data_IF_895012524914
#
_entry.id   IF_895012524914
#
_cell.length_a   1.000
_cell.length_b   1.000
_cell.length_c   1.000
_cell.angle_alpha   90.00
_cell.angle_beta   90.00
_cell.angle_gamma   90.00
#
_symmetry.space_group_name_H-M   'P 1'
#
loop_
_entity.id
_entity.type
_entity.pdbx_description
1 polymer ?
#
# COMPACT_ATOMS: atom_id res chain seq x y z
N UNK A 1 -0.04 43.10 19.37
CA UNK A 1 0.57 42.95 18.62
C UNK A 1 0.04 41.24 17.82
N UNK A 2 -0.79 40.84 17.36
CA UNK A 2 -1.03 39.08 16.79
C UNK A 2 -0.20 39.58 15.47
N UNK A 3 0.28 38.34 14.96
CA UNK A 3 1.60 38.20 14.35
C UNK A 3 0.41 37.67 12.66
N UNK A 4 0.98 38.06 11.92
CA UNK A 4 0.09 37.68 10.04
C UNK A 4 0.87 36.39 9.96
N UNK A 5 -0.21 35.45 9.52
CA UNK A 5 -0.44 34.52 9.24
C UNK A 5 -0.64 35.16 7.56
N UNK A 6 0.89 34.92 7.19
CA UNK A 6 1.23 34.18 5.47
C UNK A 6 1.28 33.09 5.02
N UNK A 7 0.08 32.69 4.68
CA UNK A 7 -0.06 31.46 4.07
C UNK A 7 0.85 31.44 2.65
N UNK A 8 1.36 31.08 2.76
CA UNK A 8 2.20 30.72 0.72
C UNK A 8 1.82 29.24 0.66
N UNK A 9 1.11 29.04 -0.63
CA UNK A 9 0.99 27.81 -1.00
C UNK A 9 1.77 27.27 -1.68
N UNK A 10 2.95 26.67 -0.95
CA UNK A 10 4.33 26.15 -1.51
C UNK A 10 4.12 24.80 -1.77
N UNK A 11 3.90 24.95 -3.53
CA UNK A 11 4.02 23.31 -3.93
C UNK A 11 5.91 23.39 -4.24
N UNK A 12 6.22 22.04 -3.37
CA UNK A 12 7.27 21.66 -3.57
C UNK A 12 6.62 20.27 -3.75
N UNK A 13 7.57 19.69 -4.72
CA UNK A 13 7.97 18.37 -5.44
C UNK A 13 8.08 17.09 -4.27
N UNK A 14 7.30 16.60 -2.96
CA UNK A 14 8.04 16.23 -2.00
C UNK A 14 7.39 15.00 -1.66
N UNK A 15 7.97 14.07 -1.25
CA UNK A 15 7.20 12.68 -1.41
C UNK A 15 6.56 12.81 -0.05
N UNK A 16 4.71 12.48 -0.36
CA UNK A 16 4.00 12.52 0.78
C UNK A 16 3.79 11.41 1.83
N UNK A 17 4.14 11.87 3.11
CA UNK A 17 4.26 10.89 4.08
C UNK A 17 2.53 11.16 4.71
N UNK A 18 1.49 10.19 4.69
CA UNK A 18 0.44 9.77 5.15
C UNK A 18 0.13 9.63 6.34
N UNK A 19 0.07 10.02 7.54
CA UNK A 19 -0.46 10.03 8.61
C UNK A 19 -2.28 10.62 8.71
N UNK A 20 -2.88 9.38 9.00
CA UNK A 20 -4.17 9.49 9.19
C UNK A 20 -4.66 9.92 10.55
N UNK A 21 -4.78 10.81 11.12
CA UNK A 21 -5.40 11.28 12.58
C UNK A 21 -6.82 10.80 12.59
N UNK A 22 -7.56 10.12 13.20
CA UNK A 22 -8.65 10.15 13.55
C UNK A 22 -8.95 11.30 14.88
N UNK A 23 -9.53 12.47 14.66
CA UNK A 23 -9.78 13.23 15.52
C UNK A 23 -11.45 12.60 16.08
N UNK A 24 -11.38 12.17 17.34
CA UNK A 24 -12.84 12.03 18.06
C UNK A 24 -12.73 12.82 19.25
N UNK A 25 -13.82 13.62 18.99
CA UNK A 25 -13.98 14.70 20.24
C UNK A 25 -13.77 14.12 21.55
N UNK A 26 -13.31 14.85 22.37
CA UNK A 26 -13.35 15.07 23.92
C UNK A 26 -14.19 15.59 24.27
N UNK A 27 -15.14 15.29 25.06
CA UNK A 27 -15.49 15.60 26.60
C UNK A 27 -14.78 16.20 27.52
N UNK A 28 -14.70 17.97 28.50
CA UNK A 28 -14.23 17.67 29.85
C UNK A 28 -14.42 17.31 31.11
N UNK A 29 -13.57 16.79 31.73
CA UNK A 29 -13.43 16.79 32.57
C UNK A 29 -14.65 16.46 33.73
N UNK A 30 -15.20 15.30 34.17
CA UNK A 30 -14.98 15.03 35.67
C UNK A 30 -14.38 14.13 36.40
N UNK A 31 -13.50 14.69 37.51
CA UNK A 31 -12.47 13.99 38.47
C UNK A 31 -13.03 13.50 39.55
N UNK A 32 -13.28 11.94 39.60
CA UNK A 32 -13.33 11.34 40.25
C UNK A 32 -13.18 9.63 40.28
N UNK A 33 -12.03 8.72 40.46
CA UNK A 33 -11.65 7.63 40.44
C UNK A 33 -13.00 6.71 40.67
N UNK A 34 -13.79 6.48 40.35
CA UNK A 34 -13.88 5.00 39.62
C UNK A 34 -14.70 4.39 38.67
N UNK A 35 -14.38 4.74 37.76
CA UNK A 35 -14.26 3.85 36.03
C UNK A 35 -13.81 2.87 35.91
N UNK A 36 -15.00 1.43 35.98
CA UNK A 36 -14.73 0.37 35.86
C UNK A 36 -13.76 0.16 35.06
N UNK A 37 -12.37 -0.42 34.95
CA UNK A 37 -11.61 -0.69 33.62
C UNK A 37 -12.49 -1.42 32.76
N UNK A 38 -12.76 -0.52 31.06
CA UNK A 38 -13.35 -1.10 30.13
C UNK A 38 -12.02 -2.13 29.52
N UNK A 39 -12.47 -2.87 29.01
CA UNK A 39 -12.19 -3.87 28.07
C UNK A 39 -11.52 -3.46 27.13
N UNK A 40 -10.36 -4.25 26.61
CA UNK A 40 -9.00 -3.28 25.31
C UNK A 40 -10.30 -3.78 23.87
N UNK A 41 -10.70 -2.82 23.38
CA UNK A 41 -11.25 -2.64 22.32
C UNK A 41 -10.07 -2.14 20.97
N UNK A 42 -10.32 -2.53 19.79
CA UNK A 42 -9.72 -1.67 18.38
C UNK A 42 -10.75 -1.30 17.24
N UNK A 43 -10.04 -0.17 17.14
CA UNK A 43 -11.01 0.15 15.53
C UNK A 43 -9.69 -0.06 14.44
N UNK A 44 -9.95 -0.57 13.41
CA UNK A 44 -9.33 -1.42 12.65
C UNK A 44 -9.30 -0.73 11.40
N UNK A 45 -8.20 0.01 10.40
CA UNK A 45 -8.04 0.24 9.26
C UNK A 45 -7.00 -0.41 8.48
N UNK A 46 -7.01 -0.12 7.33
CA UNK A 46 -5.82 -0.52 6.34
C UNK A 46 -4.95 0.84 6.06
N UNK A 47 -3.53 0.92 6.08
CA UNK A 47 -2.73 2.20 5.50
C UNK A 47 -1.58 1.12 4.53
N UNK A 48 -0.27 2.22 4.42
CA UNK A 48 0.09 1.95 3.08
C UNK A 48 1.63 2.62 3.16
N UNK A 49 2.39 1.72 2.52
CA UNK A 49 3.69 1.93 2.44
C UNK A 49 4.23 3.21 1.44
N UNK A 50 4.62 4.49 1.59
CA UNK A 50 4.98 5.60 0.58
C UNK A 50 6.18 5.32 -0.03
N UNK A 51 6.41 4.35 -1.22
CA UNK A 51 7.89 4.11 -1.59
C UNK A 51 7.54 4.00 -3.07
N UNK A 52 8.50 5.31 -4.18
CA UNK A 52 8.09 5.22 -5.64
C UNK A 52 9.05 4.16 -6.13
N UNK A 53 9.04 3.82 -7.16
CA UNK A 53 9.63 2.82 -7.78
C UNK A 53 9.66 3.42 -9.23
N UNK A 54 10.90 3.29 -10.06
CA UNK A 54 10.87 3.18 -11.49
C UNK A 54 10.63 1.86 -12.41
N UNK A 55 9.73 2.30 -13.17
CA UNK A 55 9.47 1.00 -13.90
C UNK A 55 10.38 0.10 -14.49
N UNK A 56 10.75 -1.03 -14.89
CA UNK A 56 11.84 -1.95 -15.74
C UNK A 56 11.34 -2.71 -17.10
N UNK A 57 12.20 -3.15 -17.62
CA UNK A 57 11.63 -4.05 -18.72
C UNK A 57 12.81 -5.21 -18.88
N UNK A 58 12.31 -6.46 -19.44
CA UNK A 58 13.24 -7.57 -18.94
C UNK A 58 12.63 -7.96 -20.30
N UNK A 59 13.86 -8.44 -21.20
CA UNK A 59 13.59 -9.69 -22.72
C UNK A 59 13.03 -10.53 -21.98
N UNK A 60 12.13 -11.55 -22.77
CA UNK A 60 11.92 -12.65 -22.67
C UNK A 60 12.63 -13.75 -23.65
N UNK A 61 12.70 -14.89 -22.93
CA UNK A 61 13.61 -15.69 -24.26
C UNK A 61 12.52 -16.87 -24.24
N UNK A 62 12.66 -17.50 -25.39
CA UNK A 62 11.74 -19.06 -25.83
C UNK A 62 12.95 -20.14 -25.61
N UNK A 63 12.87 -21.12 -25.49
CA UNK A 63 13.66 -22.40 -25.32
C UNK A 63 12.65 -23.09 -26.38
N UNK A 64 13.44 -23.68 -27.36
CA UNK A 64 14.92 -23.51 -27.96
C UNK A 64 15.02 -22.03 -28.76
N UNK A 65 15.64 -21.00 -28.39
CA UNK A 65 16.28 -20.31 -28.72
C UNK A 65 15.44 -18.70 -28.26
N UNK A 66 16.14 -17.67 -28.88
CA UNK A 66 15.65 -16.01 -28.12
C UNK A 66 14.39 -15.84 -29.44
N UNK A 67 13.08 -15.74 -28.89
CA UNK A 67 12.41 -14.91 -29.15
C UNK A 67 12.16 -13.49 -28.94
N UNK A 68 13.11 -12.58 -29.84
CA UNK A 68 13.14 -11.35 -28.87
C UNK A 68 12.18 -10.34 -29.07
N UNK A 69 10.91 -10.91 -29.94
CA UNK A 69 9.47 -9.95 -29.24
C UNK A 69 8.65 -10.01 -29.02
N UNK A 70 9.39 -10.96 -27.32
CA UNK A 70 8.45 -10.78 -25.97
C UNK A 70 9.22 -9.98 -24.98
N UNK A 71 8.47 -9.23 -24.18
CA UNK A 71 8.86 -8.46 -23.41
C UNK A 71 8.39 -8.38 -21.72
N UNK A 72 9.38 -8.66 -21.01
CA UNK A 72 7.90 -8.42 -19.52
C UNK A 72 8.54 -7.30 -18.66
N UNK A 73 7.78 -6.51 -18.93
CA UNK A 73 7.50 -4.89 -18.33
C UNK A 73 6.99 -4.90 -16.70
N UNK A 74 7.86 -4.73 -15.67
CA UNK A 74 7.73 -4.33 -14.49
C UNK A 74 7.34 -3.18 -14.33
N UNK A 75 5.61 -3.02 -13.90
CA UNK A 75 5.16 -1.58 -13.26
C UNK A 75 5.12 -1.75 -11.64
N UNK A 76 5.49 -0.66 -10.71
CA UNK A 76 5.21 -0.74 -9.44
C UNK A 76 4.47 -0.30 -9.13
N UNK A 77 2.94 -0.45 -8.50
CA UNK A 77 1.91 0.70 -8.21
C UNK A 77 2.03 0.57 -6.72
N UNK A 78 1.26 1.44 -6.00
CA UNK A 78 1.21 1.95 -4.87
C UNK A 78 -0.26 1.00 -4.43
N UNK A 79 0.32 0.73 -3.21
CA UNK A 79 -0.46 -0.15 -2.46
C UNK A 79 -0.80 -1.99 -2.70
N UNK A 80 -1.37 -2.38 -1.74
CA UNK A 80 -1.48 -3.78 -2.86
C UNK A 80 -3.34 -3.48 -2.99
N UNK A 81 -2.97 -3.32 -4.63
CA UNK A 81 -4.35 -3.43 -4.92
C UNK A 81 -4.91 -4.75 -5.40
N UNK A 82 -6.49 -4.11 -4.69
CA UNK A 82 -7.26 -5.65 -5.20
C UNK A 82 -8.14 -4.97 -6.27
N UNK A 83 -7.66 -5.43 -7.35
CA UNK A 83 -8.52 -4.92 -8.79
C UNK A 83 -9.27 -4.22 -8.75
N UNK A 84 -8.99 -2.94 -8.69
CA UNK A 84 -9.77 -1.51 -9.34
C UNK A 84 -9.94 -1.55 -10.77
N UNK A 85 -9.37 -2.57 -11.37
CA UNK A 85 -9.52 -2.49 -13.13
C UNK A 85 -11.19 -3.25 -13.59
N UNK A 86 -11.54 -4.18 -12.60
CA UNK A 86 -12.57 -4.85 -13.01
C UNK A 86 -14.14 -4.75 -12.64
N UNK A 87 -14.70 -3.94 -13.57
CA UNK A 87 -16.04 -3.91 -13.15
C UNK A 87 -16.60 -5.57 -12.91
N UNK A 88 -17.30 -6.30 -11.93
CA UNK A 88 -18.72 -7.11 -12.17
C UNK A 88 -17.85 -8.13 -10.99
N UNK A 89 -16.79 -8.43 -10.44
CA UNK A 89 -16.63 -9.65 -9.32
C UNK A 89 -16.85 -9.70 -8.09
N UNK A 90 -17.96 -10.34 -7.51
CA UNK A 90 -18.02 -10.20 -6.01
C UNK A 90 -16.83 -11.21 -5.51
N UNK A 91 -16.34 -10.20 -4.76
CA UNK A 91 -15.34 -10.71 -3.76
C UNK A 91 -15.91 -11.98 -3.09
N UNK A 92 -14.58 -13.30 -2.97
CA UNK A 92 -14.72 -14.16 -1.75
C UNK A 92 -13.36 -13.41 -1.18
N UNK A 93 -13.18 -13.62 0.03
CA UNK A 93 -12.04 -13.61 0.76
C UNK A 93 -11.36 -14.68 1.55
N UNK A 94 -11.08 -15.56 0.58
CA UNK A 94 -10.50 -17.46 1.29
C UNK A 94 -9.42 -17.35 0.42
N UNK A 95 -8.63 -16.22 -0.64
CA UNK A 95 -7.49 -17.04 -1.04
C UNK A 95 -5.99 -15.61 -0.91
N UNK A 96 -5.29 -15.86 -1.76
CA UNK A 96 -4.21 -14.59 -2.04
C UNK A 96 -4.58 -13.45 -2.85
N UNK A 97 -6.32 -13.00 -2.54
CA UNK A 97 -6.32 -11.81 -2.94
C UNK A 97 -5.96 -10.62 -2.22
N UNK A 98 -5.07 -9.54 -2.59
CA UNK A 98 -5.17 -8.35 -1.47
C UNK A 98 -6.11 -7.94 -0.40
N UNK A 99 -5.96 -7.80 0.71
CA UNK A 99 -7.06 -6.98 1.73
C UNK A 99 -7.05 -5.55 1.48
N UNK A 100 -8.46 -5.33 1.57
CA UNK A 100 -8.60 -3.59 1.85
C UNK A 100 -9.87 -3.72 2.83
N UNK A 101 -9.84 -2.63 3.57
CA UNK A 101 -10.95 -2.31 4.58
C UNK A 101 -12.14 -2.89 4.54
N UNK A 102 -12.34 -3.01 3.11
CA UNK A 102 -13.97 -3.93 2.66
C UNK A 102 -13.75 -5.68 3.10
N UNK A 103 -12.56 -5.72 2.55
CA UNK A 103 -12.35 -7.58 2.72
C UNK A 103 -11.07 -8.02 4.03
N UNK A 104 -10.97 -6.77 4.82
CA UNK A 104 -10.42 -7.45 6.18
C UNK A 104 -11.07 -8.93 6.77
N UNK A 105 -9.36 -9.55 7.31
CA UNK A 105 -10.06 -10.78 7.66
C UNK A 105 -10.37 -10.73 9.03
N UNK A 106 -11.18 -11.62 9.25
CA UNK A 106 -11.97 -11.94 10.28
C UNK A 106 -11.68 -11.99 11.87
N UNK A 107 -10.30 -12.36 11.58
CA UNK A 107 -9.61 -12.17 13.26
C UNK A 107 -8.33 -11.73 12.97
N UNK A 108 -7.63 -11.20 13.85
CA UNK A 108 -6.06 -10.67 14.15
C UNK A 108 -5.55 -11.28 14.93
N UNK A 109 -4.17 -11.52 15.15
CA UNK A 109 -3.52 -11.63 15.94
C UNK A 109 -2.71 -10.40 17.13
N UNK A 110 -2.90 -10.42 17.99
CA UNK A 110 -2.45 -9.49 19.43
C UNK A 110 -0.87 -9.88 20.41
N UNK A 111 -0.25 -9.01 20.04
CA UNK A 111 0.34 -8.71 21.60
C UNK A 111 0.82 -7.76 22.03
N UNK A 112 0.59 -7.38 23.50
CA UNK A 112 0.64 -6.41 24.33
C UNK A 112 1.46 -6.26 25.02
N UNK A 113 2.23 -5.58 25.52
CA UNK A 113 3.28 -5.08 26.70
C UNK A 113 3.52 -3.68 27.33
N UNK A 114 2.96 -4.27 28.67
CA UNK A 114 2.42 -3.07 29.96
C UNK A 114 4.02 -2.84 30.76
N UNK A 115 4.07 -1.32 31.34
CA UNK A 115 5.30 -0.90 31.89
C UNK A 115 4.94 -0.26 32.55
N UNK A 116 5.56 0.40 33.42
CA UNK A 116 5.65 1.81 33.97
C UNK A 116 5.32 3.06 33.52
N UNK A 117 4.30 4.09 33.97
CA UNK A 117 4.03 5.16 33.25
C UNK A 117 5.03 5.96 33.33
N UNK A 118 5.98 6.06 34.28
CA UNK A 118 7.49 6.82 34.75
C UNK A 118 8.58 6.53 33.39
N UNK A 119 8.01 4.57 32.72
CA UNK A 119 9.24 4.55 32.04
C UNK A 119 9.04 4.87 30.27
N UNK A 120 9.96 4.88 29.57
CA UNK A 120 9.89 4.71 28.13
C UNK A 120 10.12 3.32 27.87
N UNK A 121 9.70 3.05 26.45
CA UNK A 121 9.84 1.79 25.57
C UNK A 121 11.09 1.21 25.63
N UNK A 122 11.31 -0.06 26.02
CA UNK A 122 12.50 -1.11 26.15
C UNK A 122 12.33 -1.90 25.10
N UNK A 123 14.01 -2.15 24.31
CA UNK A 123 13.91 -3.67 23.47
C UNK A 123 14.26 -4.91 24.62
N UNK A 124 14.11 -4.63 25.57
CA UNK A 124 14.32 -5.95 26.27
C UNK A 124 13.25 -6.69 27.00
N UNK A 125 12.19 -5.66 26.61
CA UNK A 125 10.54 -5.83 27.35
C UNK A 125 9.89 -6.88 26.90
N UNK A 126 9.82 -8.12 27.12
CA UNK A 126 8.93 -9.70 26.71
C UNK A 126 7.69 -9.05 27.08
N UNK A 127 6.71 -9.73 25.73
CA UNK A 127 5.25 -9.72 25.82
C UNK A 127 4.58 -10.40 27.11
N UNK A 128 4.41 -9.05 28.13
CA UNK A 128 3.86 -9.34 29.74
C UNK A 128 2.46 -9.54 29.58
N UNK A 129 1.36 -8.75 28.61
CA UNK A 129 0.13 -8.38 28.97
C UNK A 129 -0.57 -9.51 27.81
N UNK A 130 -0.01 -9.58 26.73
CA UNK A 130 -1.28 -10.32 25.50
C UNK A 130 0.21 -10.68 24.64
N UNK A 131 -0.14 -12.38 24.27
CA UNK A 131 0.91 -12.71 23.54
C UNK A 131 0.17 -13.55 22.41
N UNK A 132 0.08 -13.52 21.71
CA UNK A 132 -0.81 -13.88 20.00
C UNK A 132 -2.40 -13.93 20.54
N UNK A 133 -3.15 -13.22 21.18
CA UNK A 133 -4.14 -13.26 21.71
C UNK A 133 -4.94 -13.36 20.18
N UNK A 134 -6.13 -13.93 20.13
CA UNK A 134 -6.92 -13.75 19.09
C UNK A 134 -7.96 -12.50 19.33
N UNK A 135 -8.45 -11.47 18.03
CA UNK A 135 -9.28 -10.67 18.14
C UNK A 135 -10.37 -10.60 16.96
N UNK A 136 -11.29 -10.92 17.32
CA UNK A 136 -12.14 -11.32 16.44
C UNK A 136 -13.31 -10.01 15.91
N UNK A 137 -13.31 -9.54 14.47
CA UNK A 137 -14.74 -8.48 14.00
C UNK A 137 -16.01 -9.50 14.86
N UNK A 138 -16.53 -10.40 14.85
CA UNK A 138 -17.42 -10.65 15.77
C UNK A 138 -17.90 -10.40 16.90
N UNK A 139 -16.77 -10.14 17.77
CA UNK A 139 -16.72 -9.22 19.18
C UNK A 139 -16.66 -8.09 19.06
N UNK A 140 -16.86 -7.42 18.12
CA UNK A 140 -16.65 -5.36 17.43
C UNK A 140 -15.18 -5.21 17.49
N UNK A 141 -14.17 -6.07 17.69
CA UNK A 141 -12.89 -6.20 18.08
C UNK A 141 -12.29 -5.77 19.18
N UNK A 142 -12.93 -6.70 19.70
CA UNK A 142 -12.95 -6.24 21.69
C UNK A 142 -12.72 -7.48 22.50
N UNK A 143 -11.49 -7.59 23.29
CA UNK A 143 -10.60 -8.32 23.59
C UNK A 143 -11.54 -8.63 25.92
N UNK A 144 -11.33 -9.51 25.72
CA UNK A 144 -11.63 -9.90 27.34
C UNK A 144 -10.16 -9.41 28.32
N UNK A 145 -9.65 -8.57 27.88
CA UNK A 145 -8.25 -8.08 28.89
C UNK A 145 -8.98 -6.43 28.99
N UNK A 146 -8.98 -6.50 30.11
CA UNK A 146 -8.89 -4.79 30.41
C UNK A 146 -7.70 -3.79 30.53
N UNK A 147 -8.00 -2.33 30.73
CA UNK A 147 -6.70 -1.44 30.44
C UNK A 147 -6.00 -1.36 31.58
N UNK A 148 -4.68 -1.43 31.85
CA UNK A 148 -3.71 -2.17 32.56
C UNK A 148 -4.01 -1.03 34.11
N UNK A 149 -4.61 0.23 33.97
CA UNK A 149 -5.02 1.26 34.89
C UNK A 149 -3.93 2.57 34.74
N UNK A 150 -4.35 3.38 35.82
CA UNK A 150 -3.14 4.48 35.96
C UNK A 150 -2.15 4.32 36.46
N UNK A 151 -0.92 5.50 36.15
CA UNK A 151 0.69 4.97 36.21
C UNK A 151 1.25 3.87 35.44
N UNK A 152 0.55 3.26 34.57
CA UNK A 152 1.04 2.25 33.66
C UNK A 152 0.76 2.95 32.31
N UNK A 153 2.09 2.47 31.17
CA UNK A 153 1.98 2.44 29.74
C UNK A 153 1.82 1.15 29.03
N UNK A 154 0.89 1.20 27.95
CA UNK A 154 0.93 -0.03 27.21
C UNK A 154 0.63 0.19 26.30
N UNK A 155 1.95 -0.91 25.06
CA UNK A 155 1.97 -0.74 23.31
C UNK A 155 1.39 -2.46 23.16
N UNK A 156 0.93 -1.63 21.36
CA UNK A 156 0.48 -3.12 21.06
C UNK A 156 0.67 -3.02 19.46
N UNK A 157 1.46 -4.69 19.56
CA UNK A 157 1.61 -4.89 17.94
C UNK A 157 0.40 -6.08 17.75
N UNK A 158 0.75 -5.79 16.51
CA UNK A 158 -0.73 -7.16 15.83
C UNK A 158 -0.43 -7.40 14.08
N UNK A 159 -0.83 -8.61 13.98
CA UNK A 159 -0.80 -9.32 12.58
C UNK A 159 -2.32 -9.98 12.23
N UNK A 160 -2.23 -9.97 11.08
CA UNK A 160 -3.31 -10.41 10.63
C UNK A 160 -2.86 -11.51 9.20
N UNK A 161 -3.75 -12.42 8.49
CA UNK A 161 -4.81 -12.96 9.25
C UNK A 161 -4.12 -13.53 11.12
N UNK A 162 -5.22 -14.22 12.10
CA UNK A 162 -4.53 -14.63 12.63
C UNK A 162 -3.92 -16.17 12.53
N UNK A 163 -3.15 -17.16 12.92
CA UNK A 163 -2.58 -17.97 12.79
C UNK A 163 -2.08 -18.50 11.17
N UNK A 164 -1.86 -16.89 10.54
CA UNK A 164 -1.16 -16.82 9.57
C UNK A 164 -0.48 -18.27 9.13
N UNK A 165 -0.59 -19.43 7.75
CA UNK A 165 0.23 -20.30 7.40
C UNK A 165 1.49 -19.58 6.93
N UNK A 166 2.73 -20.34 7.60
CA UNK A 166 4.16 -20.01 7.30
C UNK A 166 4.87 -18.42 8.11
N UNK A 167 3.64 -18.12 9.39
CA UNK A 167 3.69 -17.35 10.31
C UNK A 167 4.79 -17.89 11.39
N UNK A 168 5.56 -17.51 12.15
CA UNK A 168 6.30 -17.65 13.28
C UNK A 168 6.21 -16.26 13.85
N UNK A 169 5.78 -16.32 15.12
CA UNK A 169 6.04 -15.11 16.06
C UNK A 169 7.21 -15.45 17.19
N UNK A 170 8.00 -14.47 17.66
CA UNK A 170 9.76 -14.67 18.29
C UNK A 170 8.69 -15.38 19.81
N UNK A 171 9.26 -15.95 20.63
CA UNK A 171 9.54 -16.61 21.38
C UNK A 171 8.69 -15.80 22.58
N UNK A 172 7.78 -15.78 23.60
CA UNK A 172 7.39 -15.47 24.38
C UNK A 172 8.01 -14.09 25.20
N UNK A 173 9.16 -14.92 25.76
CA UNK A 173 10.35 -14.48 26.35
C UNK A 173 11.16 -13.66 25.71
N UNK A 174 10.99 -13.43 24.60
CA UNK A 174 11.78 -12.62 23.76
C UNK A 174 11.22 -10.87 23.68
N UNK A 175 12.53 -10.19 24.24
CA UNK A 175 12.14 -8.93 24.34
C UNK A 175 12.05 -8.04 23.03
N UNK A 176 11.17 -7.02 23.62
CA UNK A 176 11.59 -6.23 22.22
C UNK A 176 10.37 -5.83 21.49
N UNK A 177 10.95 -5.16 20.54
CA UNK A 177 9.79 -5.14 18.93
C UNK A 177 9.72 -6.39 18.36
N UNK A 178 8.70 -6.91 18.16
CA UNK A 178 8.54 -7.98 17.75
C UNK A 178 8.59 -8.65 16.41
N UNK A 179 9.96 -9.69 15.86
CA UNK A 179 10.43 -9.98 14.69
C UNK A 179 9.51 -11.08 14.38
N UNK A 180 8.97 -10.87 13.58
CA UNK A 180 7.98 -12.58 12.79
C UNK A 180 9.02 -13.26 12.09
N UNK A 181 9.20 -14.21 12.13
CA UNK A 181 9.40 -15.19 10.63
C UNK A 181 8.41 -15.59 9.77
N UNK A 182 8.55 -15.33 8.68
CA UNK A 182 7.27 -15.62 7.47
C UNK A 182 8.13 -16.48 6.25
N UNK A 183 7.82 -17.75 6.16
CA UNK A 183 7.48 -18.53 5.36
C UNK A 183 6.84 -18.58 4.41
N UNK A 184 6.96 -18.19 3.05
CA UNK A 184 5.91 -18.59 2.07
C UNK A 184 5.47 -19.59 1.47
N UNK A 185 4.18 -19.95 1.55
CA UNK A 185 3.37 -21.03 1.32
C UNK A 185 4.01 -21.47 -0.26
N UNK A 186 4.29 -22.93 -0.64
CA UNK A 186 4.69 -23.17 -1.90
C UNK A 186 3.14 -22.84 -3.00
N UNK A 187 1.89 -23.27 -2.52
CA UNK A 187 0.93 -22.75 -3.41
C UNK A 187 0.03 -21.96 -3.15
N UNK A 188 0.12 -21.22 -4.60
CA UNK A 188 -0.24 -19.90 -4.52
C UNK A 188 -1.49 -19.46 -3.53
N UNK A 189 -2.30 -20.45 -3.84
CA UNK A 189 -3.46 -20.67 -3.74
C UNK A 189 -3.46 -20.29 -1.52
N UNK A 190 -2.74 -20.82 -1.31
CA UNK A 190 -2.28 -20.99 0.68
C UNK A 190 -1.70 -19.35 0.70
N UNK A 191 -1.32 -18.55 -0.20
CA UNK A 191 -0.35 -17.59 -0.25
C UNK A 191 -1.56 -16.70 0.77
N UNK A 192 -1.48 -15.95 1.91
CA UNK A 192 -2.04 -14.91 2.24
C UNK A 192 -1.65 -13.46 2.35
N UNK A 193 -1.91 -12.41 2.10
CA UNK A 193 -1.95 -11.48 2.46
C UNK A 193 -1.42 -10.81 3.63
N UNK A 194 -0.06 -10.72 4.13
CA UNK A 194 0.30 -10.68 5.60
C UNK A 194 0.67 -8.77 5.75
N UNK A 195 -1.27 -8.44 7.25
CA UNK A 195 -0.96 -7.45 7.31
C UNK A 195 -0.04 -7.03 8.79
N UNK A 196 0.42 -6.02 9.27
CA UNK A 196 0.99 -5.46 10.40
C UNK A 196 0.76 -4.20 10.88
N UNK A 197 0.20 -3.96 12.05
CA UNK A 197 -0.01 -2.81 12.98
C UNK A 197 1.23 -2.79 14.34
N UNK A 198 1.48 -1.56 14.79
CA UNK A 198 2.26 -1.11 15.97
C UNK A 198 1.74 0.10 16.26
N UNK A 199 1.49 0.18 17.87
CA UNK A 199 0.89 1.63 18.16
C UNK A 199 1.77 2.52 18.97
N UNK A 200 1.80 3.66 19.25
CA UNK A 200 3.28 4.32 20.37
C UNK A 200 2.53 3.95 21.33
N UNK A 201 3.29 4.46 22.45
CA UNK A 201 2.99 4.08 23.79
C UNK A 201 1.60 4.57 24.65
N UNK A 202 0.86 4.05 24.61
CA UNK A 202 -0.77 5.05 25.66
C UNK A 202 -1.00 4.33 26.59
N UNK A 203 -1.10 5.74 27.48
CA UNK A 203 -1.79 5.03 28.49
C UNK A 203 -2.42 4.06 28.99
N UNK A 204 -2.20 3.68 30.55
CA UNK A 204 -2.86 2.28 30.70
C UNK A 204 -4.43 2.92 31.60
N UNK A 205 -4.62 3.74 31.82
CA UNK A 205 -6.21 4.08 31.66
C UNK A 205 -6.86 4.77 30.57
N UNK A 206 -6.58 5.26 29.71
CA UNK A 206 -7.43 5.49 28.21
C UNK A 206 -8.93 4.93 27.74
N UNK A 207 -8.53 4.25 28.29
CA UNK A 207 -10.47 3.24 28.36
C UNK A 207 -11.04 4.03 26.47
N UNK A 208 -10.30 3.88 25.78
CA UNK A 208 -10.95 4.47 24.64
C UNK A 208 -10.62 2.76 23.86
N UNK A 209 -10.98 2.94 22.74
CA UNK A 209 -10.55 2.14 21.48
C UNK A 209 -9.36 2.44 21.07
N UNK A 210 -8.68 1.49 20.61
CA UNK A 210 -7.24 1.81 20.44
C UNK A 210 -7.33 1.49 18.74
N UNK A 211 -6.90 2.69 17.78
CA UNK A 211 -6.66 3.05 16.20
C UNK A 211 -5.10 1.98 16.16
N UNK A 212 -5.97 0.73 14.66
CA UNK A 212 -4.58 -0.19 14.72
C UNK A 212 -4.80 0.12 13.00
N UNK A 213 -3.56 0.82 13.10
CA UNK A 213 -3.46 0.80 11.22
C UNK A 213 -2.86 -0.27 10.42
N UNK A 214 -3.46 -1.13 10.03
CA UNK A 214 -2.49 -2.53 9.40
C UNK A 214 -2.20 -1.99 8.03
N UNK A 215 -0.75 -2.56 7.82
CA UNK A 215 -0.35 -2.13 6.63
C UNK A 215 0.48 -3.95 5.97
N UNK A 216 0.15 -3.65 4.76
CA UNK A 216 0.56 -4.68 3.63
C UNK A 216 2.05 -4.84 3.98
N UNK A 217 2.84 -5.98 4.41
CA UNK A 217 4.24 -6.42 4.93
C UNK A 217 4.53 -7.64 3.74
N UNK A 218 3.79 -7.69 2.70
CA UNK A 218 4.30 -8.58 1.90
C UNK A 218 4.37 -7.79 0.16
N UNK A 219 4.92 -8.37 -0.94
CA UNK A 219 5.17 -7.81 -2.34
C UNK A 219 3.46 -8.82 -2.89
N UNK A 220 3.06 -8.17 -3.69
CA UNK A 220 1.38 -8.91 -4.61
C UNK A 220 2.43 -8.82 -5.65
N UNK A 221 2.38 -10.02 -6.64
CA UNK A 221 2.97 -10.04 -8.01
C UNK A 221 1.92 -10.69 -9.08
N UNK A 222 2.06 -9.86 -9.66
CA UNK A 222 0.66 -10.22 -10.68
C UNK A 222 1.22 -10.34 -12.34
N UNK A 223 0.45 -10.86 -12.92
CA UNK A 223 1.04 -10.94 -14.70
C UNK A 223 -0.47 -10.53 -15.50
N UNK A 224 -0.12 -9.51 -16.09
CA UNK A 224 -1.13 -8.97 -17.07
C UNK A 224 -0.53 -8.78 -18.37
N UNK A 225 -1.84 -8.94 -19.42
CA UNK A 225 -1.57 -8.73 -20.81
C UNK A 225 -0.96 -7.40 -21.23
N UNK A 226 0.40 -7.28 -21.64
CA UNK A 226 0.70 -5.96 -22.30
C UNK A 226 0.11 -5.71 -23.49
N UNK A 227 0.43 -4.57 -23.99
CA UNK A 227 0.17 -4.09 -25.30
C UNK A 227 0.83 -4.94 -26.42
N UNK A 228 0.45 -5.36 -27.69
CA UNK A 228 0.57 -6.43 -28.56
C UNK A 228 0.68 -7.63 -27.99
N UNK A 229 0.27 -7.76 -27.13
CA UNK A 229 0.51 -9.38 -26.64
C UNK A 229 0.12 -10.08 -27.51
N UNK A 230 0.46 -11.24 -28.19
CA UNK A 230 0.24 -12.40 -29.30
C UNK A 230 -1.19 -13.38 -28.74
N UNK A 231 -2.19 -13.79 -29.43
CA UNK A 231 -3.28 -14.80 -28.44
C UNK A 231 -2.67 -16.13 -28.50
N UNK A 232 -3.24 -16.44 -27.51
CA UNK A 232 -3.16 -17.74 -27.31
C UNK A 232 -3.29 -18.09 -25.60
N UNK A 233 -2.83 -19.17 -24.80
CA UNK A 233 -3.18 -19.49 -23.54
C UNK A 233 -1.84 -19.28 -22.85
N UNK A 234 -1.92 -18.89 -21.41
CA UNK A 234 -0.75 -19.35 -20.58
C UNK A 234 -1.50 -20.02 -19.81
N UNK A 235 -0.37 -21.24 -19.37
CA UNK A 235 -1.06 -22.34 -19.14
C UNK A 235 -0.04 -22.68 -17.38
N UNK A 236 1.32 -21.45 -17.37
CA UNK A 236 1.76 -21.59 -15.97
C UNK A 236 2.64 -20.27 -16.27
N UNK A 237 2.88 -19.99 -14.70
CA UNK A 237 3.79 -18.77 -14.46
C UNK A 237 4.78 -19.50 -13.62
N UNK A 238 5.92 -18.95 -13.37
CA UNK A 238 6.73 -19.53 -12.18
C UNK A 238 7.73 -18.35 -11.89
N UNK A 239 7.79 -18.38 -10.54
CA UNK A 239 8.63 -17.58 -10.29
C UNK A 239 9.90 -18.05 -9.77
N UNK A 240 11.08 -17.88 -10.22
CA UNK A 240 12.64 -18.68 -10.19
C UNK A 240 13.39 -18.31 -9.48
N UNK A 241 14.10 -19.35 -8.38
CA UNK A 241 15.28 -19.28 -7.66
C UNK A 241 15.24 -17.35 -6.93
N UNK A 242 13.87 -17.44 -6.72
CA UNK A 242 13.68 -15.97 -5.37
C UNK A 242 13.72 -16.72 -3.63
N UNK A 243 13.69 -15.48 -2.92
CA UNK A 243 13.81 -15.65 -1.19
C UNK A 243 12.48 -16.37 -1.31
N UNK A 244 11.74 -17.51 -0.16
CA UNK A 244 10.53 -17.45 -0.31
C UNK A 244 10.46 -17.62 1.74
N UNK A 245 11.41 -17.02 2.30
CA UNK A 245 11.66 -17.03 3.61
C UNK A 245 12.08 -15.45 3.88
N UNK A 246 11.74 -14.79 5.37
CA UNK A 246 12.64 -13.89 5.71
C UNK A 246 11.96 -13.50 7.01
N UNK A 247 12.88 -12.52 7.59
CA UNK A 247 12.46 -12.01 9.01
C UNK A 247 12.07 -10.27 9.19
N UNK A 248 10.95 -10.56 9.56
CA UNK A 248 9.95 -8.87 9.66
C UNK A 248 10.32 -8.23 10.78
N UNK A 249 11.09 -6.95 11.15
CA UNK A 249 10.43 -6.26 12.22
C UNK A 249 9.42 -5.62 12.48
N UNK A 250 8.05 -5.77 13.02
CA UNK A 250 6.87 -4.69 12.88
C UNK A 250 7.40 -3.73 12.93
N UNK A 251 6.59 -2.63 11.88
CA UNK A 251 7.00 -1.87 11.69
C UNK A 251 7.89 -0.93 10.87
N UNK A 252 8.64 -2.03 10.72
CA UNK A 252 9.93 -1.40 9.96
C UNK A 252 9.48 -1.54 8.36
N UNK A 253 10.51 -1.57 7.50
CA UNK A 253 10.15 -0.85 5.91
C UNK A 253 10.96 -2.02 5.59
N UNK A 254 11.96 -2.85 5.98
CA UNK A 254 12.73 -3.90 4.83
C UNK A 254 12.39 -5.02 5.30
N UNK A 255 12.42 -5.93 4.82
CA UNK A 255 12.78 -7.52 5.28
C UNK A 255 14.43 -7.61 5.28
N UNK A 256 14.48 -8.79 6.58
CA UNK A 256 16.24 -9.29 6.62
C UNK A 256 15.95 -11.01 6.78
N UNK A 257 17.18 -11.36 6.88
CA UNK A 257 17.66 -12.69 7.29
C UNK A 257 17.22 -14.05 6.33
N UNK A 258 17.03 -13.22 4.93
CA UNK A 258 16.24 -14.14 3.82
C UNK A 258 17.19 -15.99 3.79
N UNK A 259 15.99 -16.95 4.05
CA UNK A 259 16.33 -18.34 3.93
C UNK A 259 16.99 -18.47 2.11
N UNK A 260 17.21 -19.47 1.73
CA UNK A 260 16.76 -20.72 0.81
C UNK A 260 16.22 -19.81 -0.44
N UNK A 261 17.00 -20.05 -1.96
CA UNK A 261 15.80 -19.57 -2.69
C UNK A 261 15.32 -20.55 -2.81
N UNK A 262 14.20 -20.59 -3.44
CA UNK A 262 13.35 -21.75 -4.46
C UNK A 262 12.23 -20.80 -5.47
N UNK A 263 11.49 -21.92 -6.07
CA UNK A 263 10.57 -21.94 -7.38
C UNK A 263 9.15 -21.34 -6.21
N UNK A 264 8.28 -20.88 -6.90
CA UNK A 264 6.81 -20.61 -6.45
C UNK A 264 6.47 -20.61 -8.28
N UNK A 265 5.34 -21.91 -8.38
CA UNK A 265 4.30 -22.62 -9.30
C UNK A 265 3.27 -21.80 -9.13
N UNK A 266 2.68 -21.15 -10.00
CA UNK A 266 0.86 -21.09 -10.19
C UNK A 266 0.39 -21.79 -11.96
N UNK A 267 0.05 -23.09 -11.73
CA UNK A 267 -0.99 -23.56 -13.39
C UNK A 267 -2.36 -22.77 -13.08
N UNK A 268 -2.45 -22.54 -14.03
CA UNK A 268 -3.92 -21.80 -14.95
C UNK A 268 -4.27 -21.78 -16.25
N UNK A 269 -4.98 -21.87 -16.69
CA UNK A 269 -5.28 -21.71 -18.17
C UNK A 269 -5.96 -20.73 -18.75
N UNK A 270 -5.74 -19.69 -18.88
CA UNK A 270 -6.31 -18.55 -19.17
C UNK A 270 -5.70 -17.51 -20.56
N UNK A 271 -6.79 -17.80 -21.21
CA UNK A 271 -6.65 -17.54 -22.99
C UNK A 271 -6.34 -15.78 -22.93
N UNK A 272 -5.40 -14.99 -23.65
CA UNK A 272 -5.24 -14.26 -24.41
C UNK A 272 -5.51 -13.81 -25.94
N UNK A 273 -6.38 -12.82 -25.48
CA UNK A 273 -6.91 -12.23 -26.93
C UNK A 273 -6.36 -11.14 -27.25
N UNK A 274 -5.42 -10.49 -26.30
CA UNK A 274 -4.32 -9.23 -27.02
C UNK A 274 -4.92 -7.84 -26.17
N UNK A 275 -6.18 -8.16 -25.44
CA UNK A 275 -6.59 -6.56 -24.72
C UNK A 275 -5.97 -6.52 -23.64
N UNK A 276 -5.18 -5.43 -23.46
CA UNK A 276 -4.45 -4.60 -22.98
C UNK A 276 -5.29 -4.67 -21.46
N UNK A 277 -3.89 -4.71 -20.10
CA UNK A 277 -4.30 -4.92 -19.18
C UNK A 277 -5.16 -6.36 -18.30
N UNK A 278 -5.62 -7.00 -19.59
CA UNK A 278 -6.35 -8.00 -18.92
C UNK A 278 -5.60 -8.80 -18.00
N UNK A 279 -6.05 -9.33 -17.10
CA UNK A 279 -5.91 -10.08 -16.20
C UNK A 279 -4.98 -11.92 -16.44
N UNK A 280 -3.63 -12.14 -16.33
CA UNK A 280 -3.37 -13.59 -16.50
C UNK A 280 -3.28 -13.82 -15.32
N UNK A 281 -3.06 -13.65 -13.88
CA UNK A 281 -2.98 -13.76 -12.49
C UNK A 281 -4.40 -13.49 -12.15
N UNK A 282 -5.49 -14.02 -11.70
CA UNK A 282 -6.50 -13.32 -11.29
C UNK A 282 -6.12 -12.31 -9.57
N UNK A 283 -7.09 -12.00 -8.69
CA UNK A 283 -6.66 -11.55 -7.90
C UNK A 283 -6.43 -12.86 -6.55
N UNK A 284 -7.08 -13.73 -6.81
CA UNK A 284 -7.08 -14.96 -5.65
C UNK A 284 -5.52 -15.80 -6.00
N UNK A 285 -5.31 -15.70 -7.71
CA UNK A 285 -3.70 -16.27 -8.14
C UNK A 285 -2.64 -15.62 -8.05
N UNK A 286 -2.57 -14.01 -6.92
CA UNK A 286 -1.89 -13.05 -6.73
C UNK A 286 -0.74 -14.06 -6.61
N UNK A 287 1.03 -13.94 -6.45
CA UNK A 287 1.83 -14.55 -5.81
C UNK A 287 2.07 -13.67 -4.55
N UNK A 288 2.26 -13.84 -3.30
CA UNK A 288 2.29 -12.88 -2.04
C UNK A 288 3.89 -13.37 -1.40
N UNK A 289 4.39 -12.77 -2.09
CA UNK A 289 5.86 -13.18 -2.17
C UNK A 289 6.32 -11.98 -1.00
N UNK A 290 7.90 -12.18 0.13
CA UNK A 290 8.54 -11.80 1.12
C UNK A 290 9.50 -10.58 0.02
N UNK A 291 8.93 -9.37 0.13
CA UNK A 291 9.84 -8.23 -0.41
C UNK A 291 11.49 -8.04 -0.11
N UNK A 292 11.71 -8.35 -1.26
CA UNK A 292 13.32 -8.98 -1.34
C UNK A 292 14.16 -8.12 -2.83
N UNK A 293 15.18 -7.59 -2.87
CA UNK A 293 16.43 -7.29 -3.59
C UNK A 293 16.05 -9.26 -4.25
N UNK A 294 16.11 -8.97 -5.73
CA UNK A 294 15.59 -10.17 -6.26
C UNK A 294 17.44 -10.66 -6.64
N UNK A 295 17.46 -12.15 -6.29
CA UNK A 295 19.21 -12.68 -6.40
C UNK A 295 19.24 -12.80 -7.62
N UNK A 296 21.00 -13.00 -8.19
CA UNK A 296 20.96 -13.33 -9.38
C UNK A 296 20.38 -14.15 -10.46
N UNK A 297 19.96 -15.28 -9.45
CA UNK A 297 19.35 -16.14 -10.17
C UNK A 297 17.81 -16.25 -10.66
N UNK A 298 17.20 -14.88 -10.03
CA UNK A 298 15.86 -14.58 -10.18
C UNK A 298 15.29 -14.59 -11.24
N UNK A 299 14.32 -15.37 -11.66
CA UNK A 299 13.61 -15.29 -12.95
C UNK A 299 11.66 -15.51 -13.19
N UNK A 300 11.73 -15.38 -13.90
CA UNK A 300 10.06 -15.21 -14.37
C UNK A 300 10.51 -16.34 -15.77
N UNK A 301 9.41 -17.07 -15.81
CA UNK A 301 9.07 -18.72 -16.42
C UNK A 301 7.38 -18.55 -16.33
N UNK A 302 7.16 -18.20 -18.09
CA UNK A 302 5.83 -18.52 -18.78
C UNK A 302 6.04 -19.57 -19.53
N UNK A 303 4.78 -20.23 -19.41
CA UNK A 303 4.15 -21.68 -20.22
C UNK A 303 3.18 -20.89 -20.77
N UNK A 304 3.27 -20.82 -21.98
CA UNK A 304 2.24 -20.03 -23.14
C UNK A 304 2.35 -21.29 -24.65
N UNK A 305 0.95 -21.31 -24.87
CA UNK A 305 0.48 -22.06 -25.96
C UNK A 305 0.51 -21.08 -27.50
N UNK A 306 0.80 -20.54 -28.00
CA UNK A 306 0.23 -19.38 -29.33
C UNK A 306 -0.69 -20.05 -30.60
N UNK A 307 -1.72 -19.21 -29.96
CA UNK A 307 -2.88 -19.91 -30.67
C UNK A 307 -3.06 -19.92 -32.37
N UNK A 308 -2.00 -18.94 -32.83
CA UNK A 308 -1.63 -19.21 -34.41
C UNK A 308 -1.00 -20.42 -35.25
N UNK A 309 -0.10 -20.56 -34.01
CA UNK A 309 0.91 -22.00 -34.05
C UNK A 309 0.64 -23.56 -33.64
N UNK A 310 -0.29 -22.96 -32.29
CA UNK A 310 -0.99 -24.18 -31.72
C UNK A 310 0.26 -24.75 -31.01
N UNK A 311 1.75 -24.20 -30.82
CA UNK A 311 3.01 -24.47 -30.43
C UNK A 311 3.11 -24.12 -28.92
N UNK A 312 3.84 -25.05 -27.76
CA UNK A 312 3.70 -24.45 -26.77
C UNK A 312 5.04 -24.12 -26.19
N UNK A 313 5.29 -22.50 -25.59
CA UNK A 313 6.94 -22.08 -25.66
C UNK A 313 7.23 -21.92 -24.35
N UNK A 314 8.42 -22.45 -23.63
CA UNK A 314 8.71 -21.57 -22.28
C UNK A 314 9.54 -20.32 -22.85
N UNK A 315 8.65 -19.45 -22.21
CA UNK A 315 9.17 -17.45 -21.94
C UNK A 315 9.89 -18.03 -20.72
N UNK A 316 11.24 -17.11 -20.52
CA UNK A 316 11.44 -16.87 -19.78
C UNK A 316 12.46 -15.43 -19.78
N UNK A 317 12.31 -14.66 -18.42
CA UNK A 317 13.08 -13.44 -18.39
C UNK A 317 13.76 -13.41 -16.87
N UNK A 318 15.15 -13.17 -16.61
CA UNK A 318 15.82 -12.54 -15.84
C UNK A 318 15.18 -11.44 -15.24
N UNK A 319 14.84 -11.37 -13.48
CA UNK A 319 14.60 -10.56 -13.51
C UNK A 319 15.48 -9.76 -12.32
N UNK A 320 16.92 -10.71 -12.44
CA UNK A 320 17.57 -10.30 -11.23
C UNK A 320 18.30 -9.38 -11.48
N UNK A 321 18.35 -8.77 -9.68
CA UNK A 321 19.45 -6.85 -9.78
C UNK A 321 17.66 -5.88 -9.80
N UNK A 322 16.76 -6.67 -9.98
CA UNK A 322 15.65 -5.88 -9.44
C UNK A 322 15.11 -5.82 -8.03
N UNK A 323 13.95 -5.36 -7.47
CA UNK A 323 13.36 -5.46 -6.07
C UNK A 323 11.98 -5.33 -6.18
N UNK A 324 11.50 -6.30 -5.23
CA UNK A 324 10.45 -6.55 -4.56
C UNK A 324 9.51 -5.45 -3.57
N UNK A 325 9.41 -4.50 -3.82
CA UNK A 325 8.98 -3.74 -2.30
C UNK A 325 8.02 -3.80 -1.28
N UNK A 326 8.22 -3.51 0.22
CA UNK A 326 6.80 -3.92 1.28
C UNK A 326 5.90 -3.24 0.71
N UNK A 327 4.65 -3.70 0.65
CA UNK A 327 3.03 -3.42 0.56
C UNK A 327 2.93 -2.69 -0.76
N UNK A 328 3.77 -3.38 -1.80
CA UNK A 328 3.45 -2.62 -3.41
C UNK A 328 2.86 -3.60 -4.25
N UNK A 329 2.32 -3.51 -5.20
CA UNK A 329 1.36 -4.66 -6.24
C UNK A 329 2.94 -4.21 -7.07
N UNK A 330 3.94 -5.80 -7.50
CA UNK A 330 4.55 -5.56 -8.81
C UNK A 330 4.08 -6.33 -10.18
N UNK A 331 3.41 -5.21 -10.95
CA UNK A 331 2.68 -5.92 -12.10
C UNK A 331 3.59 -6.27 -13.10
N UNK A 332 3.86 -7.15 -13.92
CA UNK A 332 4.56 -7.74 -14.98
C UNK A 332 3.44 -8.15 -15.82
N UNK A 333 3.65 -6.99 -17.52
CA UNK A 333 2.93 -7.07 -18.47
C UNK A 333 3.44 -8.00 -19.59
N UNK A 334 3.19 -8.57 -20.01
CA UNK A 334 4.06 -9.17 -21.40
C UNK A 334 3.70 -8.65 -22.33
N UNK A 335 4.00 -8.32 -23.42
CA UNK A 335 4.76 -7.69 -24.32
C UNK A 335 5.08 -8.31 -25.47
N UNK A 336 4.68 -8.11 -26.88
CA UNK A 336 5.49 -8.24 -27.96
C UNK A 336 7.06 -6.88 -28.51
N UNK A 337 6.29 -5.98 -28.06
CA UNK A 337 7.67 -4.74 -28.24
C UNK A 337 8.45 -4.26 -26.55
N UNK A 338 9.18 -3.51 -26.98
CA UNK A 338 9.72 -3.10 -25.50
C UNK A 338 9.34 -1.56 -25.12
N UNK A 339 7.97 -1.81 -24.06
CA UNK A 339 7.48 -0.69 -23.53
C UNK A 339 7.80 -0.21 -22.80
N UNK A 340 8.34 1.27 -22.60
CA UNK A 340 8.61 2.17 -21.93
C UNK A 340 7.43 3.05 -21.18
N UNK A 341 6.91 2.79 -19.93
CA UNK A 341 5.70 3.18 -19.23
C UNK A 341 6.16 4.08 -18.19
N UNK A 342 6.34 5.71 -18.41
CA UNK A 342 6.75 6.50 -17.43
C UNK A 342 5.78 7.35 -16.83
N UNK A 343 5.28 7.67 -15.59
CA UNK A 343 4.44 8.27 -14.79
C UNK A 343 4.52 9.64 -15.39
N UNK A 344 3.77 10.82 -15.64
CA UNK A 344 3.96 11.76 -15.63
C UNK A 344 2.79 12.80 -14.72
N UNK A 345 2.89 13.88 -14.25
CA UNK A 345 2.13 14.66 -13.27
C UNK A 345 2.98 16.39 -13.16
N UNK A 346 2.11 17.01 -14.15
CA UNK A 346 2.59 18.72 -13.85
C UNK A 346 1.09 19.35 -13.73
N UNK A 347 1.73 19.98 -12.78
CA UNK A 347 0.56 20.96 -12.45
C UNK A 347 1.18 22.50 -12.08
N UNK A 348 0.77 23.31 -12.75
CA UNK A 348 0.57 24.68 -12.36
C UNK A 348 -0.01 25.60 -11.77
N UNK A 349 0.76 25.34 -10.41
CA UNK A 349 0.05 26.34 -9.23
C UNK A 349 -0.83 27.62 -9.78
N UNK A 350 -1.84 28.41 -9.37
CA UNK A 350 -2.46 30.04 -9.47
C UNK A 350 -1.39 30.90 -9.03
N UNK A 351 -1.16 31.77 -9.24
CA UNK A 351 -0.22 32.86 -8.12
C UNK A 351 -1.23 33.30 -7.36
N UNK A 352 -0.29 33.83 -6.33
CA UNK A 352 -0.87 34.22 -4.43
C UNK A 352 -2.42 34.93 -4.84
N UNK A 353 -3.29 34.68 -4.27
CA UNK A 353 -4.40 35.31 -3.55
C UNK A 353 -4.10 36.42 -2.73
N UNK A 354 -4.70 37.46 -3.24
CA UNK A 354 -4.61 38.65 -2.59
C UNK A 354 -6.19 38.63 -1.13
N UNK A 355 -5.99 39.57 -0.42
CA UNK A 355 -7.21 39.21 0.78
C UNK A 355 -8.54 39.85 0.44
N UNK A 356 -8.68 40.22 -1.08
CA UNK A 356 -9.61 40.55 -1.83
C UNK A 356 -10.24 39.35 -2.45
N UNK A 357 -9.76 37.44 -2.36
CA UNK A 357 -9.86 36.34 -2.89
C UNK A 357 -10.04 36.94 -4.49
N UNK A 358 -10.84 35.79 -4.99
CA UNK A 358 -11.11 35.97 -6.87
C UNK A 358 -10.96 34.51 -7.56
N UNK A 359 -10.95 34.74 -8.52
CA UNK A 359 -10.59 33.62 -8.95
C UNK A 359 -9.31 33.32 -10.12
N UNK A 360 -8.92 32.32 -9.69
CA UNK A 360 -7.87 32.28 -10.65
C UNK A 360 -7.27 30.70 -11.62
N UNK A 361 -6.61 30.96 -12.87
CA UNK A 361 -6.59 29.45 -13.00
C UNK A 361 -5.54 28.43 -12.71
N UNK A 362 -5.70 27.45 -12.69
CA UNK A 362 -4.59 26.46 -12.48
C UNK A 362 -4.46 25.16 -13.06
N UNK A 363 -3.54 24.31 -13.54
CA UNK A 363 -3.29 23.41 -14.85
C UNK A 363 -3.12 21.97 -14.50
N UNK A 364 -3.32 21.08 -14.84
CA UNK A 364 -2.94 19.68 -14.11
C UNK A 364 -2.85 18.78 -15.61
N UNK A 365 -1.88 18.58 -15.64
CA UNK A 365 -1.44 17.05 -16.98
C UNK A 365 -1.06 15.88 -15.83
N UNK A 366 -2.01 15.02 -16.11
CA UNK A 366 -1.84 13.74 -15.19
C UNK A 366 -1.71 12.66 -16.44
N UNK A 367 -0.99 11.76 -16.51
CA UNK A 367 -1.14 10.64 -18.16
C UNK A 367 0.58 9.74 -17.82
N UNK A 368 0.26 8.75 -18.40
CA UNK A 368 1.27 8.19 -18.60
C UNK A 368 1.51 8.18 -19.58
N UNK A 369 2.83 8.22 -19.67
CA UNK A 369 4.10 8.29 -21.38
C UNK A 369 4.32 7.01 -21.54
N UNK A 370 3.74 6.48 -22.60
CA UNK A 370 4.57 5.30 -23.18
C UNK A 370 5.21 5.16 -23.96
N UNK A 371 6.50 5.15 -24.21
CA UNK A 371 7.17 5.33 -25.11
C UNK A 371 7.51 3.53 -25.92
N UNK A 372 7.58 3.57 -27.26
CA UNK A 372 8.04 1.89 -27.76
C UNK A 372 9.38 2.29 -28.86
N UNK A 373 10.20 0.83 -28.49
CA UNK A 373 11.08 1.21 -29.87
C UNK A 373 11.01 1.33 -31.05
N UNK A 374 10.97 2.04 -31.66
CA UNK A 374 11.04 2.68 -32.99
C UNK A 374 9.67 3.23 -33.58
N UNK A 375 8.85 3.40 -32.11
CA UNK A 375 7.57 4.59 -32.06
C UNK A 375 7.55 5.34 -31.61
N UNK A 376 6.41 6.45 -32.25
CA UNK A 376 6.30 7.60 -31.21
C UNK A 376 5.56 7.20 -30.14
N UNK A 377 6.08 7.87 -29.43
CA UNK A 377 5.62 8.54 -27.59
C UNK A 377 4.12 8.71 -28.19
N UNK A 378 3.16 7.96 -27.28
CA UNK A 378 1.82 7.84 -27.09
C UNK A 378 1.61 8.24 -25.65
N UNK A 379 0.54 9.08 -25.09
CA UNK A 379 0.11 9.21 -23.65
C UNK A 379 -1.33 8.39 -23.37
N UNK A 380 -1.71 8.13 -22.28
CA UNK A 380 -2.52 7.41 -21.46
C UNK A 380 -3.12 8.24 -20.01
N UNK A 381 -4.33 9.01 -19.98
CA UNK A 381 -5.05 9.76 -19.55
C UNK A 381 -4.73 8.66 -18.06
N UNK A 382 -4.65 9.28 -17.11
CA UNK A 382 -4.66 8.99 -15.48
C UNK A 382 -5.10 9.71 -14.57
N UNK A 383 -6.43 9.44 -14.25
CA UNK A 383 -7.09 10.29 -13.42
C UNK A 383 -6.85 10.81 -12.08
N UNK A 384 -6.70 11.77 -11.26
CA UNK A 384 -6.05 12.33 -10.44
C UNK A 384 -6.98 13.18 -9.64
N UNK A 385 -6.48 12.95 -8.18
CA UNK A 385 -7.65 13.56 -6.80
C UNK A 385 -6.43 14.68 -6.12
N UNK A 386 -7.49 15.19 -5.33
CA UNK A 386 -6.37 16.66 -4.54
C UNK A 386 -6.64 16.37 -3.59
N UNK A 387 -5.75 16.21 -2.36
CA UNK A 387 -5.86 16.76 -0.90
C UNK A 387 -5.38 17.92 -0.57
N UNK A 388 -6.19 18.35 0.51
CA UNK A 388 -5.41 20.12 0.89
C UNK A 388 -4.96 19.46 2.19
N UNK A 389 -4.00 20.29 2.77
CA UNK A 389 -3.24 20.44 3.95
C UNK A 389 -3.48 22.36 4.12
N UNK A 390 -3.22 22.88 5.37
CA UNK A 390 -3.44 23.94 6.18
C UNK A 390 -1.72 24.22 6.61
N UNK A 391 -1.33 23.38 7.08
CA UNK A 391 0.06 23.24 7.82
C UNK A 391 1.53 22.52 6.80
N UNK A 392 1.23 21.48 5.57
CA UNK A 392 1.96 20.96 5.30
C UNK A 392 2.34 18.96 5.78
N UNK A 393 1.68 19.21 6.55
CA UNK A 393 1.53 18.30 7.71
C UNK A 393 0.58 16.92 6.75
N UNK A 394 -0.42 18.03 7.75
CA UNK A 394 -2.21 17.28 7.63
C UNK A 394 -2.52 17.48 6.60
N UNK A 395 -2.69 16.16 6.01
CA UNK A 395 -3.88 16.30 4.77
C UNK A 395 -5.03 15.67 4.80
N UNK A 396 -5.96 16.19 4.13
CA UNK A 396 -7.55 15.81 3.90
C UNK A 396 -7.74 15.88 2.75
N UNK A 397 -9.13 15.18 2.24
CA UNK A 397 -10.02 15.11 0.81
C UNK A 397 -11.22 16.04 0.90
N UNK A 398 -11.36 16.63 2.77
CA UNK A 398 -12.18 17.76 2.59
C UNK A 398 -11.54 19.42 2.16
N UNK A 399 -12.41 19.88 1.50
CA UNK A 399 -12.27 20.90 0.63
C UNK A 399 -11.61 22.64 1.52
N UNK A 400 -11.09 23.21 2.36
CA UNK A 400 -11.22 24.49 3.04
C UNK A 400 -12.08 24.90 2.62
N UNK A 401 -13.20 25.90 3.86
CA UNK A 401 -14.34 27.16 3.26
C UNK A 401 -13.84 27.99 2.54
N UNK A 402 -12.81 28.35 2.88
CA UNK A 402 -11.98 30.01 2.16
C UNK A 402 -12.05 29.53 0.45
N UNK A 403 -11.64 28.38 0.12
CA UNK A 403 -11.97 27.93 -1.26
C UNK A 403 -13.18 27.51 -1.53
N UNK A 404 -13.34 28.71 -2.30
CA UNK A 404 -15.04 28.71 -2.42
C UNK A 404 -15.44 27.66 -3.79
N UNK A 405 -14.48 27.69 -4.47
CA UNK A 405 -14.49 27.36 -5.98
C UNK A 405 -13.23 26.35 -6.37
N UNK A 406 -13.24 25.25 -6.55
CA UNK A 406 -12.09 24.47 -7.14
C UNK A 406 -12.58 22.94 -7.67
N UNK A 407 -12.07 22.14 -8.79
CA UNK A 407 -11.78 21.23 -9.09
C UNK A 407 -11.33 19.86 -8.48
N UNK A 408 -11.62 19.11 -7.70
CA UNK A 408 -11.09 18.13 -6.65
C UNK A 408 -10.19 16.91 -7.71
N UNK A 409 -10.83 16.66 -8.77
CA UNK A 409 -10.36 15.27 -9.33
C UNK A 409 -10.72 16.18 -10.90
N UNK A 410 -9.85 14.76 -11.93
CA UNK A 410 -10.13 14.73 -13.05
C UNK A 410 -9.66 13.35 -13.40
N UNK A 411 -10.27 13.58 -14.91
CA UNK A 411 -9.86 11.95 -15.89
C UNK A 411 -8.27 11.79 -16.15
N UNK A 412 -7.70 13.67 -16.12
CA UNK A 412 -6.13 13.13 -16.57
C UNK A 412 -5.91 13.70 -18.12
N UNK A 413 -5.11 13.48 -18.46
CA UNK A 413 -4.67 13.98 -20.28
C UNK A 413 -2.96 14.52 -19.87
N UNK A 414 -2.73 14.01 -21.20
CA UNK A 414 -0.64 14.70 -21.32
C UNK A 414 -1.19 16.40 -21.86
N UNK A 415 -1.97 16.71 -22.53
CA UNK A 415 -2.34 18.08 -22.26
C UNK A 415 -2.63 18.54 -21.11
N UNK A 416 -2.34 19.67 -21.04
CA UNK A 416 -2.94 20.78 -19.83
C UNK A 416 -4.53 21.06 -19.58
N UNK A 417 -5.40 20.21 -18.34
CA UNK A 417 -6.92 21.23 -18.46
C UNK A 417 -6.94 22.00 -17.75
N UNK A 418 -7.21 23.21 -17.81
CA UNK A 418 -7.28 24.30 -17.28
C UNK A 418 -8.48 24.30 -16.27
N UNK A 419 -8.29 24.64 -14.75
CA UNK A 419 -9.23 24.62 -14.31
C UNK A 419 -9.12 26.43 -13.35
N UNK A 420 -10.05 26.08 -12.80
CA UNK A 420 -10.65 27.66 -11.94
C UNK A 420 -10.62 27.36 -9.91
N UNK A 421 -9.63 28.12 -9.63
CA UNK A 421 -9.39 28.00 -8.15
C UNK A 421 -10.51 29.22 -7.54
N UNK A 422 -11.21 29.25 -6.88
CA UNK A 422 -11.88 30.38 -6.41
C UNK A 422 -11.54 30.49 -4.69
N UNK A 423 -10.96 31.64 -4.59
CA UNK A 423 -11.15 32.14 -3.18
C UNK A 423 -12.02 33.20 -2.83
N UNK A 424 -12.46 32.89 -1.04
CA UNK A 424 -13.54 33.72 -0.58
C UNK A 424 -12.62 35.03 -0.37
N UNK A 425 -13.26 36.11 -0.53
CA UNK A 425 -12.43 37.66 0.13
C UNK A 425 -12.35 37.49 1.70
N UNK A 426 -11.13 38.07 2.33
CA UNK A 426 -11.08 38.25 3.98
C UNK A 426 -11.67 39.03 4.06
N UNK A 427 -12.22 39.10 4.81
CA UNK A 427 -12.24 40.86 5.85
C UNK A 427 -11.33 40.83 6.50
N UNK A 428 -10.97 42.06 6.79
CA UNK A 428 -10.10 42.49 7.97
C UNK A 428 -10.56 43.65 9.04
N UNK A 429 -10.69 42.69 9.77
CA UNK A 429 -11.57 43.86 11.02
C UNK A 429 -10.24 44.37 11.80
N UNK A 430 -9.90 45.54 11.78
CA UNK A 430 -8.77 46.44 12.44
C UNK A 430 -9.70 47.08 14.05
N UNK A 431 -9.36 46.53 14.43
CA UNK A 431 -9.56 46.85 16.05
C UNK A 431 -8.88 48.35 16.43
N UNK A 432 -9.48 49.28 16.37
CA UNK A 432 -8.75 50.49 17.31
C UNK A 432 -8.34 49.86 18.81
N UNK A 433 -6.97 50.03 18.73
CA UNK A 433 -6.08 50.20 20.16
C UNK A 433 -6.81 51.22 20.33
N UNK A 434 -7.54 52.05 21.46
CA UNK A 434 -7.88 52.98 21.43
C UNK A 434 -6.87 52.86 22.87
N UNK A 435 -6.23 54.51 23.15
CA UNK A 435 -5.20 54.79 24.02
C UNK A 435 -5.53 54.47 25.37
#
# INVERSE_FOLDING_TARGET
MRKRVRKQMEWRNGILIFVLLCTCCEDPLDNKNTHPQKNIGFTICTGEYNTAIAPRVFPLKSDPGTDPSLYLHAVVTDGIEGGAGMKGEKKSSTRAAPVTTATLYSSLGVLAYVFPGSSSWSETLAPNYMYNVEVQGSTNWTTSYYWPGPGKKIRFFAYAPFNCAGLTLPERTVGGTPVISYTTPSAVSDQKDLLVASTAELPGNTNATVPLELKHCLTAVRFVVGDDMLPGTVTQISLKGVYGQGNYQIGDTAWSDFGSVKDFVQMLSVATNGTPDSAITTPEATFMMVPQALPSGAGVEIVFTDSLTAMQRILTASVAGSAWPVGKTVMYRISTSSISVTPALAVTAPDHYTYAGGSKSYTVASYLEVSRSGDPTTTIPVAWSTEFSEDGVNWSTTKPDWLTGFTASGAGGATDSTYTATVAAQTLTMENAHN
#
